data_IF_373824569914
#
_entry.id   IF_373824569914
#
_cell.length_a   1.000
_cell.length_b   1.000
_cell.length_c   1.000
_cell.angle_alpha   90.00
_cell.angle_beta   90.00
_cell.angle_gamma   90.00
#
_symmetry.space_group_name_H-M   'P 1'
#
loop_
_entity.id
_entity.type
_entity.pdbx_description
1 polymer ?
#
# COMPACT_ATOMS: atom_id res chain seq x y z
N UNK A 1 -33.95 25.46 -64.20
CA UNK A 1 -34.27 24.57 -63.19
C UNK A 1 -32.86 24.29 -62.04
N UNK A 2 -32.80 24.97 -61.21
CA UNK A 2 -31.78 25.55 -60.13
C UNK A 2 -32.20 24.48 -58.92
N UNK A 3 -31.21 23.36 -58.52
CA UNK A 3 -31.42 22.67 -57.40
C UNK A 3 -30.22 23.20 -56.29
N UNK A 4 -30.99 23.37 -55.42
CA UNK A 4 -30.45 24.86 -54.12
C UNK A 4 -30.18 23.05 -52.93
N UNK A 5 -28.79 22.87 -53.22
CA UNK A 5 -28.37 21.48 -51.56
C UNK A 5 -28.13 22.67 -50.28
N UNK A 6 -29.06 21.60 -49.61
CA UNK A 6 -29.04 22.50 -48.19
C UNK A 6 -28.02 21.45 -47.73
N UNK A 7 -26.81 22.01 -47.13
CA UNK A 7 -25.67 21.30 -46.48
C UNK A 7 -25.98 21.53 -44.78
N UNK A 8 -26.30 19.83 -44.47
CA UNK A 8 -26.19 20.22 -42.66
C UNK A 8 -25.28 20.12 -41.83
N UNK A 9 -24.66 21.21 -41.62
CA UNK A 9 -23.78 20.79 -40.43
C UNK A 9 -23.53 20.29 -39.34
N UNK A 10 -23.60 19.27 -39.25
CA UNK A 10 -23.34 17.74 -37.71
C UNK A 10 -22.59 18.82 -37.09
N UNK A 11 -23.21 19.55 -35.81
CA UNK A 11 -22.01 19.87 -34.85
C UNK A 11 -21.55 18.42 -34.01
N UNK A 12 -20.97 18.13 -33.58
CA UNK A 12 -20.55 16.90 -32.93
C UNK A 12 -19.71 17.59 -31.70
N UNK A 13 -20.71 17.49 -30.74
CA UNK A 13 -20.24 17.64 -29.28
C UNK A 13 -19.50 16.41 -28.64
N UNK A 14 -18.48 16.93 -28.53
CA UNK A 14 -17.49 16.03 -27.58
C UNK A 14 -17.49 16.42 -26.55
N UNK A 15 -18.44 15.49 -26.17
CA UNK A 15 -18.43 15.22 -24.26
C UNK A 15 -17.20 14.83 -23.77
N UNK A 16 -16.36 15.47 -23.27
CA UNK A 16 -15.41 15.53 -22.59
C UNK A 16 -16.16 14.87 -20.93
N UNK A 17 -16.06 13.53 -20.47
CA UNK A 17 -16.05 13.34 -19.45
C UNK A 17 -15.26 13.57 -18.97
N UNK A 18 -15.29 14.56 -18.20
CA UNK A 18 -14.09 14.38 -17.01
C UNK A 18 -14.30 13.46 -15.65
N UNK A 19 -13.81 12.75 -15.52
CA UNK A 19 -13.30 11.36 -14.43
C UNK A 19 -13.05 12.08 -13.42
N UNK A 20 -14.75 12.06 -12.53
CA UNK A 20 -14.43 12.99 -10.92
C UNK A 20 -12.71 12.52 -10.58
N UNK A 21 -12.17 13.36 -10.19
CA UNK A 21 -11.16 13.20 -9.23
C UNK A 21 -11.34 12.55 -8.30
N UNK A 22 -11.18 11.19 -7.36
CA UNK A 22 -11.44 10.89 -6.46
C UNK A 22 -11.09 11.92 -5.52
N UNK A 23 -12.25 12.14 -4.97
CA UNK A 23 -12.18 13.26 -3.41
C UNK A 23 -11.00 12.78 -2.35
N UNK A 24 -9.97 11.92 -2.46
CA UNK A 24 -9.30 11.76 -1.19
C UNK A 24 -8.76 12.58 -0.60
N UNK A 25 -8.99 12.12 1.00
CA UNK A 25 -8.51 12.31 2.26
C UNK A 25 -7.17 13.38 2.58
N UNK A 26 -6.64 13.17 1.66
CA UNK A 26 -4.45 13.68 1.81
C UNK A 26 -4.39 15.12 0.66
N UNK A 27 -3.19 15.40 1.08
CA UNK A 27 -2.80 16.23 0.10
C UNK A 27 -1.77 15.62 -0.63
N UNK A 28 -1.61 16.26 -1.89
CA UNK A 28 -0.65 15.90 -2.63
C UNK A 28 0.56 14.96 -2.06
N UNK A 29 1.07 14.11 -2.29
CA UNK A 29 2.60 13.53 -1.80
C UNK A 29 3.42 13.26 -3.26
N UNK A 30 4.61 14.01 -3.05
CA UNK A 30 5.36 13.81 -4.44
C UNK A 30 6.81 12.76 -4.19
N UNK A 31 6.00 11.26 -4.88
CA UNK A 31 7.03 9.92 -4.02
C UNK A 31 8.27 10.72 -4.57
N UNK A 32 9.09 11.53 -5.14
CA UNK A 32 10.30 11.16 -5.97
C UNK A 32 10.84 12.21 -4.51
N UNK A 33 10.33 13.03 -3.84
CA UNK A 33 10.85 13.83 -2.88
C UNK A 33 10.76 12.75 -1.23
N UNK A 34 10.28 11.72 -1.53
CA UNK A 34 10.30 10.93 -0.12
C UNK A 34 11.11 9.58 -0.12
N UNK A 35 11.49 8.88 -1.51
CA UNK A 35 11.88 7.40 -1.92
C UNK A 35 12.87 7.65 -2.72
N UNK A 36 14.39 7.04 -2.62
CA UNK A 36 15.03 7.75 -4.09
C UNK A 36 14.54 6.45 -4.74
N UNK A 37 15.37 6.58 -6.19
CA UNK A 37 14.68 5.46 -7.43
C UNK A 37 15.46 4.49 -6.99
N UNK A 38 14.53 3.52 -7.15
CA UNK A 38 15.27 1.98 -7.37
C UNK A 38 16.47 1.33 -7.65
N UNK A 39 17.08 0.68 -7.17
CA UNK A 39 18.21 0.13 -7.64
C UNK A 39 18.33 -0.48 -8.98
N UNK A 40 19.71 -0.39 -9.78
CA UNK A 40 19.59 -0.25 -11.44
C UNK A 40 19.17 -1.88 -11.43
N UNK A 41 18.77 -2.35 -12.73
CA UNK A 41 18.71 -3.54 -13.01
C UNK A 41 19.98 -4.18 -13.25
N UNK A 42 20.13 -5.42 -12.57
CA UNK A 42 21.56 -6.23 -12.89
C UNK A 42 22.90 -5.45 -11.81
N UNK A 43 22.79 -4.19 -11.10
CA UNK A 43 23.28 -3.55 -9.93
C UNK A 43 23.92 -4.18 -9.11
N UNK A 44 24.61 -4.53 -8.84
CA UNK A 44 25.59 -4.95 -7.23
C UNK A 44 24.82 -4.69 -5.75
N UNK A 45 23.72 -3.96 -5.93
CA UNK A 45 22.63 -3.98 -4.66
C UNK A 45 21.19 -4.61 -5.60
N UNK A 46 21.03 -5.00 -6.41
CA UNK A 46 20.16 -5.45 -7.02
C UNK A 46 20.67 -7.05 -6.79
N UNK A 47 21.38 -7.82 -6.93
CA UNK A 47 22.28 -8.33 -6.75
C UNK A 47 22.61 -9.44 -5.06
N UNK A 48 22.79 -8.08 -4.37
CA UNK A 48 22.72 -8.46 -2.93
C UNK A 48 21.56 -8.75 -2.36
N UNK A 49 20.41 -8.04 -3.09
CA UNK A 49 18.88 -8.16 -2.31
C UNK A 49 18.32 -10.02 -3.00
N UNK A 50 19.12 -10.03 -4.14
CA UNK A 50 18.17 -11.37 -4.87
C UNK A 50 19.08 -12.37 -3.58
N UNK A 51 20.30 -12.23 -3.33
CA UNK A 51 21.13 -13.36 -2.27
C UNK A 51 20.18 -12.91 -0.71
N UNK A 52 19.84 -12.17 -0.07
CA UNK A 52 18.47 -11.96 1.09
C UNK A 52 17.51 -12.47 1.11
N UNK A 53 16.84 -12.56 -0.53
CA UNK A 53 15.66 -13.12 -0.58
C UNK A 53 15.80 -14.62 -0.74
N UNK A 54 17.05 -15.55 -1.17
CA UNK A 54 17.26 -16.70 -1.02
C UNK A 54 17.64 -16.90 0.72
N UNK A 55 18.12 -16.38 0.95
CA UNK A 55 19.01 -16.57 2.39
C UNK A 55 17.52 -16.17 3.42
N UNK A 56 16.23 -15.83 3.38
CA UNK A 56 15.27 -15.77 3.93
C UNK A 56 14.21 -16.95 3.84
N UNK A 57 14.39 -17.19 2.15
CA UNK A 57 13.64 -18.29 1.88
C UNK A 57 14.23 -19.55 2.85
N UNK A 58 15.32 -19.72 2.67
CA UNK A 58 16.27 -21.00 3.15
C UNK A 58 16.26 -21.28 4.49
N UNK A 59 16.49 -19.93 5.56
CA UNK A 59 16.41 -20.04 6.73
C UNK A 59 14.68 -20.11 7.32
N UNK A 60 14.11 -19.91 6.59
CA UNK A 60 12.28 -19.54 7.40
C UNK A 60 11.43 -20.84 8.14
N UNK A 61 11.39 -20.84 9.01
CA UNK A 61 10.53 -21.77 9.56
C UNK A 61 8.93 -21.86 9.05
N UNK A 62 9.12 -23.36 9.04
CA UNK A 62 6.91 -23.14 9.08
C UNK A 62 6.27 -22.15 9.24
N UNK A 63 6.33 -22.01 10.70
CA UNK A 63 5.36 -21.15 11.61
C UNK A 63 5.75 -19.31 10.35
N UNK A 64 6.60 -19.06 10.19
CA UNK A 64 7.21 -17.52 9.41
C UNK A 64 6.82 -17.74 8.25
N UNK A 65 6.96 -19.58 7.43
CA UNK A 65 6.04 -19.16 5.91
C UNK A 65 5.00 -19.51 6.10
N UNK A 66 4.13 -19.89 7.07
CA UNK A 66 2.52 -19.95 6.81
C UNK A 66 2.04 -18.62 7.30
N UNK A 67 2.61 -17.72 7.88
CA UNK A 67 2.51 -16.24 8.06
C UNK A 67 2.79 -15.36 7.43
N UNK A 68 3.74 -15.31 6.57
CA UNK A 68 3.97 -14.90 5.11
C UNK A 68 2.86 -15.22 4.41
N UNK A 69 2.52 -15.98 4.16
CA UNK A 69 1.43 -16.64 3.20
C UNK A 69 0.06 -16.05 3.38
N UNK A 70 -0.54 -16.44 4.82
CA UNK A 70 -1.38 -15.69 5.28
C UNK A 70 -1.53 -13.47 4.92
N UNK A 71 -0.58 -13.38 5.09
CA UNK A 71 -0.15 -11.73 5.19
C UNK A 71 -0.34 -11.54 3.07
N UNK A 72 0.40 -12.48 2.69
CA UNK A 72 -0.31 -12.28 0.76
C UNK A 72 -1.51 -12.21 0.62
N UNK A 73 -2.15 -12.63 1.40
CA UNK A 73 -3.83 -12.72 1.25
C UNK A 73 -4.36 -11.54 1.65
N UNK A 74 -3.95 -11.10 2.37
CA UNK A 74 -4.83 -10.20 3.51
C UNK A 74 -4.32 -8.50 2.84
N UNK A 75 -4.75 -7.60 2.47
CA UNK A 75 -4.46 -6.30 2.23
C UNK A 75 -5.92 -5.51 2.75
N UNK A 76 -5.70 -5.81 4.10
CA UNK A 76 -6.93 -4.60 4.87
C UNK A 76 -6.40 -4.65 6.36
N UNK A 77 -6.88 -4.35 7.16
CA UNK A 77 -6.74 -3.44 8.47
C UNK A 77 -6.46 -5.03 9.61
N UNK A 78 -7.32 -6.02 9.34
CA UNK A 78 -7.46 -7.02 10.12
C UNK A 78 -5.89 -7.83 10.11
N UNK A 79 -4.84 -7.40 9.28
CA UNK A 79 -3.59 -7.77 9.63
C UNK A 79 -2.93 -6.99 11.28
N UNK A 80 -3.66 -6.63 12.01
CA UNK A 80 -3.93 -5.80 13.40
C UNK A 80 -4.57 -6.81 14.10
N UNK A 81 -5.20 -7.37 13.53
CA UNK A 81 -6.24 -7.84 15.08
C UNK A 81 -5.58 -8.36 16.27
N UNK A 82 -4.94 -9.15 15.98
CA UNK A 82 -4.32 -10.04 17.05
C UNK A 82 -3.34 -9.08 18.48
N UNK A 83 -3.02 -7.87 17.79
CA UNK A 83 -2.21 -7.11 18.47
C UNK A 83 -2.89 -5.90 18.95
N UNK A 84 -3.81 -5.37 18.39
CA UNK A 84 -5.06 -4.80 18.85
C UNK A 84 -6.11 -5.32 20.50
N UNK A 85 -6.48 -6.33 19.40
CA UNK A 85 -7.58 -7.44 20.21
C UNK A 85 -8.96 -6.96 19.46
N UNK A 86 -9.22 -5.86 18.24
CA UNK A 86 -10.50 -5.46 18.50
C UNK A 86 -11.07 -6.32 17.38
N UNK A 87 -12.42 -5.98 17.39
CA UNK A 87 -13.63 -6.44 16.39
C UNK A 87 -13.95 -5.34 15.68
N UNK A 88 -13.34 -5.04 14.41
CA UNK A 88 -13.47 -4.14 13.93
C UNK A 88 -14.67 -4.09 12.98
N UNK A 89 -15.31 -4.59 13.00
CA UNK A 89 -16.92 -4.73 12.17
C UNK A 89 -17.77 -4.12 13.44
N UNK A 90 -17.73 -3.97 14.85
CA UNK A 90 -18.01 -3.93 16.20
C UNK A 90 -17.96 -1.79 16.48
N UNK A 91 -16.83 -1.48 15.61
CA UNK A 91 -16.11 -0.32 15.64
C UNK A 91 -16.45 0.50 14.41
N UNK A 92 -17.69 1.13 13.92
CA UNK A 92 -17.93 1.84 12.59
C UNK A 92 -17.68 3.11 12.50
N UNK A 93 -17.23 3.84 13.28
CA UNK A 93 -16.25 4.65 13.24
C UNK A 93 -14.73 4.45 12.61
N UNK A 94 -14.59 3.79 13.39
CA UNK A 94 -12.70 3.41 13.54
C UNK A 94 -12.76 2.17 11.86
N UNK A 95 -13.73 1.62 11.51
CA UNK A 95 -14.17 1.32 10.21
C UNK A 95 -14.20 2.05 9.71
N UNK A 96 -14.94 3.27 9.07
CA UNK A 96 -14.98 4.31 8.63
C UNK A 96 -13.37 4.91 7.81
N UNK A 97 -12.97 4.99 8.72
CA UNK A 97 -11.64 5.79 9.35
C UNK A 97 -10.26 4.81 7.96
N UNK A 98 -10.71 3.82 8.62
CA UNK A 98 -9.64 2.25 8.15
C UNK A 98 -10.03 2.78 6.82
N UNK A 99 -11.31 2.55 6.04
CA UNK A 99 -11.79 2.52 4.58
C UNK A 99 -11.16 3.84 4.11
N UNK A 100 -10.71 4.85 4.63
CA UNK A 100 -10.34 6.03 4.00
C UNK A 100 -8.70 6.25 3.58
N UNK A 101 -8.13 5.25 4.81
CA UNK A 101 -6.59 4.64 4.33
C UNK A 101 -6.79 3.66 3.03
N UNK A 102 -7.64 2.75 2.98
CA UNK A 102 -7.69 2.07 1.68
C UNK A 102 -8.15 2.52 0.59
N UNK A 103 -8.83 3.58 0.64
CA UNK A 103 -9.03 4.48 -0.72
C UNK A 103 -7.82 5.34 -1.09
N UNK A 104 -7.17 6.13 -0.36
CA UNK A 104 -5.39 6.51 0.15
C UNK A 104 -4.45 5.58 -1.04
N UNK A 105 -4.72 4.45 -0.03
CA UNK A 105 -3.50 3.41 -0.72
C UNK A 105 -3.79 3.18 -2.04
N UNK A 106 -4.61 2.38 -2.60
CA UNK A 106 -4.97 2.06 -3.44
C UNK A 106 -4.97 2.97 -4.98
N UNK A 107 -4.81 4.35 -4.39
CA UNK A 107 -4.83 5.39 -5.60
C UNK A 107 -3.61 5.77 -5.80
N UNK A 108 -2.59 5.58 -4.81
CA UNK A 108 -1.43 5.71 -4.40
C UNK A 108 -0.60 4.70 -4.84
N UNK A 109 -1.41 3.65 -4.54
CA UNK A 109 -0.11 2.59 -5.42
C UNK A 109 0.04 2.00 -6.42
N UNK A 110 -1.47 2.77 -7.27
CA UNK A 110 -1.47 2.76 -9.25
C UNK A 110 -0.41 3.26 -9.40
N UNK A 111 -0.07 4.75 -8.70
CA UNK A 111 0.28 5.93 -9.23
C UNK A 111 1.69 5.66 -9.42
N UNK A 112 2.44 5.70 -7.98
CA UNK A 112 3.78 5.39 -8.02
C UNK A 112 4.57 4.47 -8.52
N UNK A 113 3.39 2.68 -8.61
CA UNK A 113 4.35 2.13 -9.83
C UNK A 113 4.23 2.34 -11.06
N UNK A 114 3.31 3.24 -11.63
CA UNK A 114 3.65 3.42 -12.81
C UNK A 114 4.66 4.39 -12.90
N UNK A 115 5.70 4.95 -12.03
CA UNK A 115 6.93 5.91 -12.11
C UNK A 115 7.78 5.02 -12.25
N UNK A 116 7.96 4.46 -11.63
CA UNK A 116 9.34 3.43 -11.58
C UNK A 116 9.23 2.24 -12.31
N UNK A 117 8.58 1.37 -12.70
CA UNK A 117 8.42 0.03 -13.81
C UNK A 117 9.62 -0.82 -13.22
N UNK A 118 9.73 -0.94 -12.08
CA UNK A 118 10.94 -2.23 -11.70
C UNK A 118 10.12 -3.54 -11.94
N UNK A 119 11.13 -4.49 -12.26
CA UNK A 119 10.89 -5.53 -12.57
C UNK A 119 10.54 -6.70 -11.33
N UNK A 120 10.05 -7.70 -11.19
CA UNK A 120 9.67 -8.31 -9.79
C UNK A 120 11.08 -9.26 -9.63
N UNK A 121 11.09 -10.01 -8.29
CA UNK A 121 12.74 -10.43 -7.98
C UNK A 121 12.24 -11.58 -8.77
N UNK A 122 11.45 -12.41 -9.00
CA UNK A 122 11.78 -13.72 -10.00
C UNK A 122 11.71 -13.73 -11.66
N UNK A 123 12.32 -12.23 -11.92
CA UNK A 123 12.09 -12.03 -13.50
C UNK A 123 13.40 -11.85 -13.58
N UNK A 124 14.63 -11.41 -12.04
CA UNK A 124 15.58 -11.01 -12.11
C UNK A 124 16.64 -12.71 -12.08
N UNK A 125 15.48 -13.28 -11.10
CA UNK A 125 16.17 -14.69 -10.64
C UNK A 125 15.02 -15.52 -10.81
N UNK A 126 15.06 -16.43 -11.63
CA UNK A 126 13.71 -17.30 -12.16
C UNK A 126 13.84 -18.70 -10.77
N UNK A 127 14.72 -19.08 -10.02
CA UNK A 127 14.81 -19.74 -8.28
C UNK A 127 14.57 -19.29 -7.56
N UNK A 128 13.73 -18.26 -7.62
CA UNK A 128 13.22 -17.40 -6.25
C UNK A 128 11.34 -17.95 -6.35
N UNK A 129 11.09 -18.68 -5.19
CA UNK A 129 10.01 -19.17 -4.52
C UNK A 129 8.79 -17.85 -4.39
N UNK A 130 7.85 -18.08 -5.08
CA UNK A 130 6.49 -17.01 -4.45
C UNK A 130 5.64 -17.86 -3.56
N UNK A 131 4.85 -17.10 -2.73
CA UNK A 131 3.88 -17.54 -1.99
C UNK A 131 2.89 -18.21 -2.68
N UNK A 132 2.44 -17.32 -3.37
CA UNK A 132 1.82 -17.06 -4.66
C UNK A 132 1.64 -17.03 -6.18
N UNK A 133 0.56 -18.26 -6.75
CA UNK A 133 1.40 -17.87 -8.19
C UNK A 133 1.36 -16.37 -8.91
N UNK A 134 1.96 -16.04 -9.01
CA UNK A 134 2.08 -14.81 -9.92
C UNK A 134 2.05 -15.14 -11.37
N UNK A 135 1.08 -13.54 -12.29
CA UNK A 135 0.46 -13.44 -13.12
C UNK A 135 1.72 -13.99 -14.40
N UNK A 136 1.41 -14.75 -15.52
CA UNK A 136 2.55 -14.82 -17.03
C UNK A 136 2.64 -13.30 -17.43
N UNK A 137 3.90 -13.35 -18.01
CA UNK A 137 4.12 -12.08 -18.41
C UNK A 137 4.99 -11.21 -17.25
N UNK A 138 5.32 -9.89 -18.11
CA UNK A 138 6.35 -8.97 -17.83
C UNK A 138 5.43 -8.39 -16.30
N UNK A 139 6.14 -7.97 -15.15
CA UNK A 139 5.51 -7.75 -14.41
C UNK A 139 6.49 -6.23 -13.53
N UNK A 140 6.39 -5.14 -13.96
CA UNK A 140 6.99 -4.00 -14.06
C UNK A 140 6.33 -2.98 -12.67
N UNK A 141 5.65 -3.78 -11.69
CA UNK A 141 5.13 -2.95 -11.14
C UNK A 141 5.57 -3.36 -9.27
N UNK A 142 6.93 -3.76 -9.04
CA UNK A 142 7.82 -4.28 -7.88
C UNK A 142 7.92 -3.02 -6.80
N UNK A 143 8.05 -1.60 -7.37
CA UNK A 143 8.60 -0.55 -6.74
C UNK A 143 7.42 0.49 -6.69
N UNK A 144 7.27 1.50 -5.58
CA UNK A 144 7.73 0.80 -3.98
C UNK A 144 6.63 -0.66 -3.82
N UNK A 145 6.60 -1.59 -2.41
CA UNK A 145 6.25 -2.41 -1.69
C UNK A 145 4.66 -2.14 -1.54
N UNK A 146 3.87 -1.98 -2.14
CA UNK A 146 1.69 -1.89 -1.68
C UNK A 146 2.23 -2.06 -0.54
N UNK A 147 2.07 -3.73 -0.05
CA UNK A 147 1.99 -4.41 1.27
C UNK A 147 2.74 -3.49 2.10
N UNK A 148 4.34 -2.87 1.96
CA UNK A 148 4.85 -2.57 2.79
C UNK A 148 3.88 -1.03 3.15
N UNK A 149 4.02 -0.34 2.60
CA UNK A 149 2.87 0.69 2.25
C UNK A 149 2.10 0.77 2.85
N UNK A 150 0.90 -0.11 2.84
CA UNK A 150 -0.12 -0.50 2.97
C UNK A 150 -0.10 -0.90 4.97
N UNK A 151 0.81 -1.03 5.17
CA UNK A 151 1.26 -1.70 6.95
C UNK A 151 1.51 -0.60 7.01
N UNK A 152 2.46 0.28 6.64
CA UNK A 152 2.83 1.53 7.14
C UNK A 152 1.90 2.67 7.46
N UNK A 153 1.25 2.73 6.13
CA UNK A 153 -0.29 4.20 6.39
C UNK A 153 -1.14 3.30 7.83
N UNK A 154 -1.87 2.31 7.23
CA UNK A 154 -2.46 1.61 8.61
C UNK A 154 -1.75 1.92 10.23
N UNK A 155 -0.79 1.47 9.73
CA UNK A 155 0.21 1.07 10.77
C UNK A 155 0.42 2.31 11.96
N UNK A 156 1.16 3.47 11.68
CA UNK A 156 1.09 5.17 11.77
C UNK A 156 -0.20 5.40 12.18
N UNK A 157 -1.38 5.61 12.06
CA UNK A 157 -2.86 6.01 12.36
C UNK A 157 -3.04 5.43 13.55
N UNK A 158 -2.86 3.90 13.63
CA UNK A 158 -3.13 3.35 14.79
C UNK A 158 -2.83 3.15 16.23
N UNK A 159 -1.02 3.20 15.73
CA UNK A 159 -0.24 4.45 16.62
C UNK A 159 -0.32 4.98 17.33
N UNK A 160 -1.10 5.96 16.57
CA UNK A 160 -1.73 7.25 16.83
C UNK A 160 -2.82 7.40 17.84
N UNK A 161 -3.79 6.28 17.05
CA UNK A 161 -5.49 6.13 17.82
C UNK A 161 -4.98 5.67 18.84
N UNK A 162 -4.23 4.52 19.36
CA UNK A 162 -3.60 3.59 20.29
C UNK A 162 -2.00 3.57 20.89
N UNK A 163 -1.71 4.83 21.65
CA UNK A 163 -0.31 4.75 21.66
C UNK A 163 0.26 3.88 22.53
N UNK A 164 -0.59 3.50 23.44
CA UNK A 164 -0.16 2.19 24.52
C UNK A 164 0.26 0.89 23.45
N UNK A 165 -0.09 0.53 22.72
CA UNK A 165 -0.24 -0.41 21.63
C UNK A 165 1.18 -0.08 20.72
N UNK A 166 1.46 1.68 20.58
CA UNK A 166 2.28 1.81 19.10
C UNK A 166 3.61 0.94 18.96
N UNK A 167 4.59 0.40 19.81
CA UNK A 167 5.69 -0.37 19.64
C UNK A 167 5.15 -1.85 19.17
N UNK A 168 3.87 -2.43 19.33
CA UNK A 168 3.60 -3.27 18.97
C UNK A 168 3.32 -3.48 17.81
N UNK A 169 2.06 -2.61 17.42
CA UNK A 169 1.24 -2.16 15.95
C UNK A 169 2.75 -1.57 14.98
N UNK A 170 3.60 -0.59 15.40
CA UNK A 170 5.04 -0.43 13.97
C UNK A 170 5.34 -1.98 13.82
N UNK A 171 5.75 -2.72 15.06
CA UNK A 171 6.46 -3.97 15.12
C UNK A 171 5.85 -4.82 13.90
N UNK A 172 4.68 -5.29 13.81
CA UNK A 172 3.39 -5.85 12.85
C UNK A 172 3.88 -5.12 11.64
N UNK A 173 3.59 -4.03 11.27
CA UNK A 173 3.94 -3.68 10.37
C UNK A 173 4.59 -3.42 9.38
N UNK A 174 5.99 -3.43 10.18
CA UNK A 174 7.33 -4.31 10.10
C UNK A 174 7.47 -5.26 9.14
N UNK A 175 7.23 -6.41 9.94
CA UNK A 175 6.71 -7.59 10.11
C UNK A 175 5.95 -7.75 8.19
N UNK A 176 4.50 -7.65 8.64
CA UNK A 176 3.92 -7.31 7.22
C UNK A 176 5.04 -6.91 6.04
N UNK A 177 5.72 -5.74 5.89
CA UNK A 177 6.76 -5.49 4.99
C UNK A 177 7.85 -6.72 4.75
N UNK A 178 8.31 -6.98 5.36
CA UNK A 178 9.21 -8.19 5.55
C UNK A 178 8.72 -9.52 4.90
N UNK A 179 7.95 -9.86 5.75
CA UNK A 179 7.18 -11.34 4.58
C UNK A 179 6.91 -10.90 3.29
N UNK A 180 7.21 -9.79 2.53
CA UNK A 180 7.02 -9.65 1.45
C UNK A 180 8.94 -10.13 0.52
N UNK A 181 9.68 -10.06 0.86
CA UNK A 181 10.56 -10.51 0.77
C UNK A 181 10.90 -11.87 1.05
N UNK A 182 10.23 -12.98 2.22
CA UNK A 182 9.95 -14.02 2.35
C UNK A 182 9.08 -14.79 1.25
N UNK A 183 8.29 -13.94 1.01
CA UNK A 183 7.25 -14.29 -0.12
C UNK A 183 7.91 -14.07 -1.78
N UNK A 184 9.17 -13.85 -1.51
CA UNK A 184 9.60 -13.40 -2.92
C UNK A 184 8.90 -12.47 -4.22
N UNK A 185 7.75 -11.78 -3.30
CA UNK A 185 7.69 -10.64 -4.36
C UNK A 185 8.36 -9.39 -4.32
N UNK A 186 9.26 -9.04 -3.28
CA UNK A 186 9.56 -7.65 -3.48
C UNK A 186 10.80 -8.05 -3.18
N UNK A 187 12.27 -6.81 -3.19
CA UNK A 187 13.35 -6.42 -3.15
C UNK A 187 13.21 -6.14 -1.49
N UNK A 188 14.20 -5.92 -1.21
CA UNK A 188 14.98 -5.19 0.08
C UNK A 188 14.42 -3.58 -0.24
N UNK A 189 14.86 -3.03 -0.91
CA UNK A 189 14.50 -1.28 -1.41
C UNK A 189 13.38 -1.48 -1.71
N UNK A 190 12.31 -2.13 -2.34
CA UNK A 190 11.07 -2.08 -2.42
C UNK A 190 10.19 -1.80 -1.34
N UNK A 191 10.15 -2.95 -0.33
CA UNK A 191 10.42 -2.58 0.62
C UNK A 191 10.30 -1.33 1.75
N UNK A 192 11.43 -1.31 1.54
CA UNK A 192 12.47 0.55 2.14
C UNK A 192 11.19 1.51 2.36
N UNK A 193 11.35 1.47 0.80
CA UNK A 193 10.74 2.75 -0.01
C UNK A 193 9.13 2.56 0.23
N UNK A 194 8.11 1.93 0.59
CA UNK A 194 7.32 1.27 0.12
C UNK A 194 7.03 1.48 2.06
N UNK A 195 7.30 1.69 2.74
CA UNK A 195 7.93 1.88 4.40
C UNK A 195 7.57 3.53 4.54
N UNK A 196 8.71 4.13 3.88
CA UNK A 196 8.97 5.71 3.75
C UNK A 196 8.04 6.08 3.07
N UNK A 197 7.35 5.83 1.93
CA UNK A 197 6.05 6.52 1.10
C UNK A 197 5.01 6.23 2.07
N UNK A 198 4.37 4.91 2.35
CA UNK A 198 3.66 5.09 3.68
C UNK A 198 3.23 5.66 4.66
N UNK A 199 4.89 5.87 5.23
CA UNK A 199 4.42 6.93 6.78
C UNK A 199 4.44 8.45 5.96
N UNK A 200 4.58 8.70 5.05
CA UNK A 200 4.47 10.24 4.34
C UNK A 200 2.88 10.28 3.74
N UNK A 201 2.70 9.49 3.94
CA UNK A 201 0.78 9.41 3.16
C UNK A 201 0.04 9.58 4.42
N UNK A 202 0.47 8.58 5.70
CA UNK A 202 -0.13 8.41 6.46
C UNK A 202 -0.06 10.07 7.84
N UNK A 203 0.68 10.38 7.13
CA UNK A 203 1.57 11.79 8.22
C UNK A 203 0.43 12.55 7.20
N UNK A 204 0.62 12.87 5.94
CA UNK A 204 -0.46 14.07 5.01
C UNK A 204 -1.96 13.35 5.36
N UNK A 205 -2.11 12.48 5.32
CA UNK A 205 -4.09 12.03 5.82
C UNK A 205 -4.13 12.70 7.38
N UNK A 206 -3.01 12.60 8.55
CA UNK A 206 -3.33 13.12 9.85
C UNK A 206 -3.56 14.32 9.66
N UNK A 207 -2.67 15.11 8.87
CA UNK A 207 -3.09 16.82 8.68
C UNK A 207 -4.26 17.57 7.51
N UNK A 208 -4.72 16.17 6.94
CA UNK A 208 -6.09 16.70 6.23
C UNK A 208 -7.17 17.00 7.11
N UNK A 209 -7.68 18.20 7.21
CA UNK A 209 -9.04 18.41 8.16
C UNK A 209 -9.84 17.34 8.20
N UNK A 210 -10.49 16.38 7.01
CA UNK A 210 -11.70 15.89 6.89
C UNK A 210 -10.87 14.44 8.05
N UNK A 211 -9.84 13.71 7.35
CA UNK A 211 -9.07 12.91 7.81
C UNK A 211 -9.53 13.19 9.24
N UNK A 212 -8.96 14.25 9.89
CA UNK A 212 -8.45 14.27 11.25
C UNK A 212 -9.73 14.47 12.22
N UNK A 213 -11.07 14.80 11.42
CA UNK A 213 -12.34 14.93 12.69
C UNK A 213 -12.89 13.24 12.42
N UNK A 214 -12.44 12.66 11.60
CA UNK A 214 -12.60 10.89 11.57
C UNK A 214 -11.81 10.53 11.99
N UNK A 215 -10.51 10.86 12.51
CA UNK A 215 -9.61 10.10 13.29
C UNK A 215 -10.25 10.78 14.87
N UNK A 216 -10.14 11.72 14.64
CA UNK A 216 -11.18 11.87 16.44
C UNK A 216 -12.08 11.35 16.67
N UNK A 217 -13.41 10.89 15.97
CA UNK A 217 -14.28 10.31 16.11
C UNK A 217 -14.04 8.51 16.06
N UNK A 218 -13.03 8.37 15.31
CA UNK A 218 -12.58 6.90 15.87
C UNK A 218 -11.27 6.38 17.15
N UNK A 219 -11.23 7.86 17.82
CA UNK A 219 -10.21 7.91 18.94
C UNK A 219 -11.11 7.53 19.81
N UNK A 220 -12.20 8.37 19.91
CA UNK A 220 -13.57 8.62 20.75
C UNK A 220 -14.59 7.13 20.99
N UNK A 221 -14.39 6.14 19.91
CA UNK A 221 -15.05 5.30 19.81
C UNK A 221 -14.01 3.99 20.15
N UNK A 222 -12.85 4.45 20.04
CA UNK A 222 -11.63 3.19 20.95
C UNK A 222 -11.74 2.98 22.27
N UNK A 223 -11.69 4.37 22.94
CA UNK A 223 -11.71 4.90 24.24
C UNK A 223 -13.13 4.64 24.76
N UNK A 224 -14.41 4.48 24.36
CA UNK A 224 -15.95 4.31 24.96
C UNK A 224 -15.63 2.39 24.71
N UNK A 225 -15.02 1.92 24.00
CA UNK A 225 -14.56 0.40 23.51
C UNK A 225 -13.63 0.17 24.80
N UNK A 226 -12.47 0.66 25.53
CA UNK A 226 -12.15 0.28 26.39
C UNK A 226 -10.68 -0.33 25.54
N UNK A 227 -10.09 0.33 24.24
CA UNK A 227 -9.26 -0.40 23.31
C UNK A 227 -7.66 0.73 23.65
N UNK A 228 -8.07 1.81 23.78
CA UNK A 228 -7.46 3.38 24.43
C UNK A 228 -7.71 3.87 25.98
N UNK A 229 -6.72 4.87 26.08
CA UNK A 229 -6.89 5.65 26.65
C UNK A 229 -6.84 7.19 26.22
#
# INVERSE_FOLDING_TARGET
>A
MKRVLAGVLGALLSCTAFAAEADLWIDPVDVAKVVPSPPAQGSRIEQEEIVEIHRAQSAALPPAKALAQHDNDIENPTIFSDVIGWDLPKLPKTKFLMSKIMEVDRAESDRVKAVFHRPRPWMADPRIQTCAPHRDGPQLNSYPSGHAMLGYELGVVLASLIPEKAPAIMARAGLYGENRILCGFHFRSDVTAGRQYGTALAQAMLKHPRFHAAFLDARSELIAAGLTR
#
